data_IF_851121691672
#
_entry.id   IF_851121691672
#
_cell.length_a   1.000
_cell.length_b   1.000
_cell.length_c   1.000
_cell.angle_alpha   90.00
_cell.angle_beta   90.00
_cell.angle_gamma   90.00
#
_symmetry.space_group_name_H-M   'P 1'
#
loop_
_entity.id
_entity.type
_entity.pdbx_description
1 polymer ?
#
# COMPACT_ATOMS: atom_id res chain seq x y z
N UNK A 1 -16.89 11.31 -1.51
CA UNK A 1 -15.42 11.73 -1.81
C UNK A 1 -15.28 12.84 -2.72
N UNK A 2 -14.62 13.82 -2.22
CA UNK A 2 -14.41 14.95 -2.99
C UNK A 2 -13.40 14.86 -4.85
N UNK A 3 -13.96 15.47 -5.79
CA UNK A 3 -12.89 15.45 -6.83
C UNK A 3 -12.68 16.62 -7.22
N UNK A 4 -11.58 17.42 -7.98
CA UNK A 4 -11.38 18.30 -8.33
C UNK A 4 -11.51 18.52 -9.87
N UNK A 5 -12.45 19.99 -10.31
CA UNK A 5 -12.85 19.81 -11.85
C UNK A 5 -11.92 20.38 -12.67
N UNK A 6 -11.09 19.31 -13.72
CA UNK A 6 -9.93 19.90 -14.62
C UNK A 6 -10.16 21.66 -14.85
N UNK A 7 -10.46 21.64 -15.47
CA UNK A 7 -11.12 22.83 -15.92
C UNK A 7 -11.09 24.45 -15.12
N UNK A 8 -11.88 24.28 -13.90
CA UNK A 8 -12.18 25.08 -12.97
C UNK A 8 -11.72 25.00 -11.94
N UNK A 9 -10.99 23.55 -11.66
CA UNK A 9 -10.10 23.59 -10.26
C UNK A 9 -11.41 23.59 -8.97
N UNK A 10 -12.37 23.49 -9.20
CA UNK A 10 -13.26 23.65 -8.14
C UNK A 10 -13.35 22.12 -7.42
N UNK A 11 -13.53 22.39 -6.42
CA UNK A 11 -13.39 21.07 -5.50
C UNK A 11 -15.08 20.67 -5.33
N UNK A 12 -15.47 19.54 -5.86
CA UNK A 12 -17.12 19.14 -6.16
C UNK A 12 -16.88 17.60 -5.16
N UNK A 13 -18.24 17.57 -4.67
CA UNK A 13 -18.60 16.75 -3.28
C UNK A 13 -19.73 15.45 -3.57
N UNK A 14 -19.30 14.43 -4.07
CA UNK A 14 -19.90 13.28 -4.59
C UNK A 14 -20.03 12.15 -3.32
N UNK A 15 -20.97 11.88 -3.33
CA UNK A 15 -21.57 10.18 -2.21
C UNK A 15 -22.39 9.25 -3.19
N UNK A 16 -22.03 7.96 -2.55
CA UNK A 16 -22.77 6.90 -3.12
C UNK A 16 -21.80 6.56 -4.57
N UNK A 17 -22.94 6.00 -5.45
CA UNK A 17 -22.73 5.98 -6.78
C UNK A 17 -22.88 7.19 -7.77
N UNK A 18 -22.99 8.23 -7.64
CA UNK A 18 -22.90 9.23 -8.17
C UNK A 18 -21.90 9.91 -8.53
N UNK A 19 -20.64 9.29 -8.44
CA UNK A 19 -19.38 9.44 -9.12
C UNK A 19 -18.87 9.30 -10.09
N UNK A 20 -18.50 10.75 -11.02
CA UNK A 20 -17.95 10.68 -12.39
C UNK A 20 -16.80 9.46 -12.56
N UNK A 21 -16.71 9.57 -14.03
CA UNK A 21 -15.64 9.10 -14.55
C UNK A 21 -14.05 9.93 -13.50
N UNK A 22 -13.30 9.86 -13.05
CA UNK A 22 -11.98 10.17 -13.10
C UNK A 22 -10.43 9.93 -13.12
N UNK A 23 -9.97 10.57 -13.28
CA UNK A 23 -8.52 9.64 -13.20
C UNK A 23 -7.77 10.51 -11.42
N UNK A 24 -7.26 9.77 -11.04
CA UNK A 24 -6.42 9.45 -9.95
C UNK A 24 -5.10 10.17 -9.88
N UNK A 25 -4.39 10.86 -9.15
CA UNK A 25 -3.01 11.09 -8.99
C UNK A 25 -2.68 9.88 -7.98
N UNK A 26 -1.60 9.88 -7.95
CA UNK A 26 -0.76 8.80 -7.27
C UNK A 26 1.10 9.59 -6.88
N UNK A 27 1.52 9.75 -5.97
CA UNK A 27 2.61 10.54 -5.78
C UNK A 27 3.10 10.38 -4.67
N UNK A 28 4.37 10.58 -4.23
CA UNK A 28 5.57 10.72 -3.26
C UNK A 28 5.27 12.24 -2.78
N UNK A 29 4.67 12.41 -1.69
CA UNK A 29 4.70 13.74 -1.22
C UNK A 29 6.01 14.46 -0.94
N UNK A 30 6.52 15.54 -1.62
CA UNK A 30 7.66 16.64 -1.65
C UNK A 30 7.32 17.47 -0.98
N UNK A 31 7.83 18.92 -0.83
CA UNK A 31 8.26 20.00 -0.52
C UNK A 31 7.04 20.44 -1.14
N UNK A 32 5.98 21.49 -0.31
CA UNK A 32 5.49 22.31 -0.65
C UNK A 32 4.18 21.32 -1.34
N UNK A 33 3.09 20.53 -0.74
CA UNK A 33 2.42 20.34 -1.06
C UNK A 33 1.08 21.44 -0.91
N UNK A 34 -0.30 21.19 -1.64
CA UNK A 34 -1.06 21.77 -1.86
C UNK A 34 -1.77 21.05 -1.13
N UNK A 35 -2.78 21.86 0.24
CA UNK A 35 -3.95 21.01 1.21
C UNK A 35 -5.20 21.40 0.73
N UNK A 36 -6.14 20.39 1.45
CA UNK A 36 -7.66 21.47 0.85
C UNK A 36 -8.08 22.69 1.07
N UNK A 37 -7.35 23.40 2.67
CA UNK A 37 -7.35 24.91 2.83
C UNK A 37 -7.12 25.68 1.81
N UNK A 38 -5.72 25.30 0.94
CA UNK A 38 -4.91 25.73 0.59
C UNK A 38 -5.86 26.06 -1.02
N UNK A 39 -6.36 25.15 -1.31
CA UNK A 39 -7.17 24.85 -2.72
C UNK A 39 -8.21 26.23 -2.54
N UNK A 40 -8.79 26.40 -0.95
CA UNK A 40 -10.18 27.10 -0.96
C UNK A 40 -9.59 28.74 -1.26
N UNK A 41 -8.59 28.53 -0.48
CA UNK A 41 -7.64 30.20 -0.39
C UNK A 41 -7.39 30.59 -1.91
N UNK A 42 -6.83 29.69 -2.90
CA UNK A 42 -6.38 29.69 -4.19
C UNK A 42 -7.93 30.25 -5.11
N UNK A 43 -8.99 29.97 -4.77
CA UNK A 43 -9.86 30.07 -5.29
C UNK A 43 -10.90 31.81 -4.81
N UNK A 44 -10.64 31.71 -3.70
CA UNK A 44 -11.27 32.85 -2.85
C UNK A 44 -10.64 33.98 -3.35
N UNK A 45 -8.96 34.03 -4.01
CA UNK A 45 -8.10 34.75 -4.29
C UNK A 45 -8.57 35.60 -5.78
N UNK A 46 -8.92 36.84 -5.65
CA UNK A 46 -9.22 37.98 -6.96
C UNK A 46 -8.05 38.04 -7.64
N UNK A 47 -6.83 37.41 -7.05
CA UNK A 47 -5.18 37.55 -7.73
C UNK A 47 -4.40 36.01 -8.22
N UNK A 48 -4.74 36.32 -9.44
CA UNK A 48 -4.18 35.47 -10.28
C UNK A 48 -2.85 34.70 -9.29
N UNK A 49 -2.06 35.97 -9.15
CA UNK A 49 -0.65 35.96 -8.47
C UNK A 49 -0.75 35.74 -6.98
N UNK A 50 -1.25 34.76 -6.11
CA UNK A 50 -1.68 34.16 -5.18
C UNK A 50 -0.46 33.20 -4.74
N UNK A 51 0.39 33.50 -3.68
CA UNK A 51 1.67 32.67 -3.38
C UNK A 51 1.53 31.61 -3.70
N UNK A 52 0.31 30.96 -3.02
CA UNK A 52 0.12 28.97 -3.08
C UNK A 52 -0.06 28.54 -4.57
N UNK A 53 0.08 29.49 -5.30
CA UNK A 53 0.01 29.18 -7.32
C UNK A 53 1.51 28.86 -7.40
N UNK A 54 2.73 29.26 -6.61
CA UNK A 54 3.93 29.23 -7.27
C UNK A 54 4.80 27.95 -6.62
N UNK A 55 3.74 26.99 -5.51
CA UNK A 55 4.34 25.98 -4.69
C UNK A 55 4.27 24.87 -5.92
N UNK A 56 5.71 23.70 -6.37
CA UNK A 56 5.79 23.30 -6.49
C UNK A 56 4.40 21.89 -6.40
N UNK A 57 3.75 21.95 -5.14
CA UNK A 57 2.73 21.00 -5.41
C UNK A 57 1.14 21.38 -6.30
N UNK A 58 1.32 22.78 -6.40
CA UNK A 58 0.61 23.41 -6.80
C UNK A 58 0.52 23.27 -8.49
N UNK A 59 1.58 23.36 -9.68
CA UNK A 59 2.25 22.82 -10.72
C UNK A 59 1.53 21.33 -10.80
N UNK A 60 2.33 20.61 -9.92
CA UNK A 60 1.62 19.34 -9.72
C UNK A 60 0.15 18.80 -10.08
N UNK A 61 -0.56 19.52 -9.35
CA UNK A 61 -2.21 19.41 -9.64
C UNK A 61 -2.31 19.67 -10.76
N UNK A 62 -2.28 20.88 -11.37
CA UNK A 62 -2.00 21.46 -12.73
C UNK A 62 -2.12 20.75 -13.60
N UNK A 63 -0.71 20.17 -13.48
CA UNK A 63 -0.20 18.98 -14.75
C UNK A 63 -0.89 17.91 -14.93
N UNK A 64 -1.34 17.37 -13.40
CA UNK A 64 -2.70 16.21 -13.29
C UNK A 64 -3.87 16.76 -13.98
N UNK A 65 -4.49 17.66 -14.07
CA UNK A 65 -5.67 18.52 -14.70
C UNK A 65 -5.41 18.80 -16.06
N UNK A 66 -3.86 18.75 -16.58
CA UNK A 66 -3.88 18.79 -18.13
C UNK A 66 -3.76 17.70 -18.71
N UNK A 67 -3.08 16.88 -17.85
CA UNK A 67 -3.45 15.15 -18.17
C UNK A 67 -4.82 14.64 -18.51
N UNK A 68 -5.28 14.67 -17.52
CA UNK A 68 -6.27 13.97 -17.02
C UNK A 68 -7.54 14.75 -18.40
N UNK A 69 -7.41 16.23 -18.61
CA UNK A 69 -8.12 16.82 -19.98
C UNK A 69 -8.01 16.40 -20.89
N UNK A 70 -6.17 15.89 -21.31
CA UNK A 70 -5.96 15.56 -22.48
C UNK A 70 -6.92 14.02 -22.85
N UNK A 71 -6.75 13.14 -21.82
CA UNK A 71 -7.32 11.46 -22.01
C UNK A 71 -8.55 11.44 -21.89
N UNK A 72 -9.47 12.52 -21.23
CA UNK A 72 -10.69 13.01 -21.91
C UNK A 72 -11.71 12.92 -20.37
N UNK A 73 -10.67 12.99 -19.10
CA UNK A 73 -11.41 13.07 -17.86
C UNK A 73 -11.80 14.75 -17.39
N UNK A 74 -13.07 14.92 -16.93
CA UNK A 74 -13.31 15.95 -16.91
C UNK A 74 -12.89 16.38 -14.97
N UNK A 75 -12.53 15.44 -13.95
CA UNK A 75 -12.55 15.48 -12.89
C UNK A 75 -10.94 14.27 -12.56
N UNK A 76 -10.40 14.31 -11.36
CA UNK A 76 -9.18 14.56 -11.10
C UNK A 76 -9.58 14.04 -9.35
N UNK A 77 -9.16 13.31 -8.85
CA UNK A 77 -8.79 13.39 -7.30
C UNK A 77 -7.57 12.83 -6.96
N UNK A 78 -6.94 13.92 -6.18
CA UNK A 78 -5.56 14.01 -5.52
C UNK A 78 -5.55 14.01 -3.73
N UNK A 79 -4.94 13.41 -3.32
CA UNK A 79 -5.02 13.15 -2.01
C UNK A 79 -4.88 14.05 -1.27
N UNK A 80 -3.62 15.03 -1.08
CA UNK A 80 -3.23 16.28 -0.70
C UNK A 80 -4.16 17.11 -0.47
N UNK A 81 -5.30 17.67 -1.88
CA UNK A 81 -6.13 19.23 -1.49
C UNK A 81 -7.64 18.06 -2.00
N UNK A 82 -7.73 16.67 -2.42
CA UNK A 82 -9.20 15.80 -1.90
C UNK A 82 -9.98 15.35 -0.43
N UNK A 83 -8.59 15.61 0.11
CA UNK A 83 -8.98 15.10 1.25
C UNK A 83 -8.71 16.57 2.21
N UNK A 84 -9.72 16.79 3.18
CA UNK A 84 -9.25 17.35 4.52
C UNK A 84 -8.83 17.00 5.69
N UNK A 85 -7.73 16.76 5.59
CA UNK A 85 -6.74 16.00 6.72
C UNK A 85 -6.85 16.92 7.83
N UNK A 86 -7.92 18.06 8.59
CA UNK A 86 -7.78 19.06 9.72
C UNK A 86 -9.60 18.15 10.37
N UNK A 87 -9.94 17.76 8.95
CA UNK A 87 -11.02 16.94 9.72
C UNK A 87 -10.51 15.18 10.44
N UNK A 88 -10.55 15.02 11.61
CA UNK A 88 -10.04 13.73 11.78
C UNK A 88 -11.28 12.50 11.58
N UNK A 89 -12.47 12.99 11.23
CA UNK A 89 -13.72 11.73 10.56
C UNK A 89 -13.93 11.67 9.33
N UNK A 90 -13.15 12.60 8.79
CA UNK A 90 -12.79 13.16 7.01
C UNK A 90 -11.64 11.92 6.46
N UNK A 91 -10.58 12.25 7.14
CA UNK A 91 -9.47 11.42 7.25
C UNK A 91 -9.59 9.87 7.30
N UNK A 92 -10.55 9.61 8.71
CA UNK A 92 -10.59 8.18 8.73
C UNK A 92 -11.43 7.74 7.60
N UNK A 93 -12.26 8.39 7.36
CA UNK A 93 -12.72 7.67 6.20
C UNK A 93 -12.52 7.20 4.92
N UNK A 94 -11.42 8.60 4.68
CA UNK A 94 -10.99 8.68 3.68
C UNK A 94 -9.77 7.61 3.53
N UNK A 95 -9.25 7.25 4.56
CA UNK A 95 -8.40 6.23 4.49
C UNK A 95 -8.51 4.82 4.89
N UNK A 96 -9.50 4.42 4.79
CA UNK A 96 -10.47 3.26 4.65
C UNK A 96 -11.28 3.15 3.63
N UNK A 97 -11.53 4.44 2.58
CA UNK A 97 -11.73 4.01 1.26
C UNK A 97 -10.90 4.31 0.03
N UNK A 98 -9.78 4.59 0.71
CA UNK A 98 -8.52 4.89 -0.21
C UNK A 98 -8.42 3.79 -1.41
N UNK A 99 -8.61 2.85 -1.38
CA UNK A 99 -8.72 1.58 -2.00
C UNK A 99 -9.24 1.36 -2.89
N UNK A 100 -10.71 1.33 -2.39
CA UNK A 100 -11.54 1.91 -3.30
C UNK A 100 -11.70 2.46 -4.39
N UNK A 101 -11.01 3.71 -3.67
CA UNK A 101 -10.96 5.11 -5.10
C UNK A 101 -9.56 4.99 -6.11
N UNK A 102 -8.78 4.38 -5.72
CA UNK A 102 -8.08 3.75 -6.64
C UNK A 102 -8.47 2.50 -7.63
N UNK A 103 -8.79 1.79 -7.18
CA UNK A 103 -9.62 0.76 -7.21
C UNK A 103 -10.89 0.95 -9.05
N UNK A 104 -11.44 2.01 -8.11
CA UNK A 104 -13.01 2.57 -9.39
C UNK A 104 -12.04 3.76 -9.95
N UNK A 105 -11.14 4.75 -9.98
CA UNK A 105 -10.74 4.98 -11.00
C UNK A 105 -10.58 4.51 -12.35
N UNK A 106 -10.97 5.12 -13.19
CA UNK A 106 -10.48 4.55 -14.49
C UNK A 106 -9.10 4.63 -14.83
N UNK A 107 -8.42 5.57 -14.49
CA UNK A 107 -6.73 5.69 -14.87
C UNK A 107 -6.16 6.44 -13.35
N UNK A 108 -5.05 5.96 -13.32
CA UNK A 108 -4.35 6.22 -12.53
C UNK A 108 -2.95 6.94 -13.10
N UNK A 109 -2.48 8.24 -12.51
CA UNK A 109 -1.15 8.97 -13.07
C UNK A 109 -0.31 8.65 -12.14
N UNK A 110 0.83 7.79 -12.17
CA UNK A 110 1.87 7.38 -10.79
C UNK A 110 2.62 8.61 -11.09
N UNK A 111 3.09 9.70 -10.84
CA UNK A 111 4.28 10.69 -10.90
C UNK A 111 5.52 10.14 -9.92
N UNK A 112 6.57 10.21 -10.76
CA UNK A 112 7.62 10.30 -10.02
C UNK A 112 8.72 11.20 -9.99
N UNK A 113 8.57 12.07 -8.90
CA UNK A 113 9.18 13.34 -8.85
C UNK A 113 10.82 12.72 -8.76
N UNK A 114 11.39 11.84 -8.39
CA UNK A 114 12.96 11.92 -8.13
C UNK A 114 13.27 10.39 -9.63
N UNK A 115 12.74 10.59 -10.86
CA UNK A 115 12.89 10.43 -12.25
C UNK A 115 13.29 11.32 -12.94
N UNK A 116 14.47 11.71 -13.38
CA UNK A 116 14.89 12.12 -14.46
C UNK A 116 15.74 11.63 -15.71
N UNK A 117 15.74 11.79 -16.73
CA UNK A 117 15.94 11.29 -17.67
C UNK A 117 17.54 11.79 -18.04
N UNK A 118 18.11 12.63 -17.22
CA UNK A 118 19.64 13.04 -17.32
C UNK A 118 20.08 12.04 -16.05
N UNK A 119 21.08 11.39 -16.32
CA UNK A 119 22.22 10.65 -16.30
C UNK A 119 23.14 10.41 -17.60
N UNK A 120 24.50 11.06 -16.93
CA UNK A 120 25.41 11.12 -18.03
C UNK A 120 25.85 9.65 -18.46
N UNK A 121 25.48 8.90 -19.07
CA UNK A 121 25.75 7.57 -19.44
C UNK A 121 24.53 7.58 -19.76
N UNK A 122 23.64 7.81 -20.96
CA UNK A 122 22.36 7.66 -22.04
C UNK A 122 21.40 7.58 -21.05
N UNK A 123 19.61 7.61 -22.00
CA UNK A 123 18.76 7.79 -21.70
C UNK A 123 18.06 6.12 -20.22
N UNK A 124 17.79 6.23 -19.49
CA UNK A 124 17.76 5.22 -18.33
C UNK A 124 16.17 4.68 -19.26
N UNK A 125 16.23 3.70 -19.46
CA UNK A 125 15.29 2.47 -19.91
C UNK A 125 14.17 2.54 -18.43
N UNK A 126 12.95 2.47 -18.41
CA UNK A 126 12.07 2.38 -17.63
C UNK A 126 12.00 1.35 -17.35
N UNK A 127 12.39 -0.13 -18.30
CA UNK A 127 12.15 -0.93 -17.64
C UNK A 127 13.57 -1.83 -17.11
N UNK A 128 14.38 -0.99 -17.11
CA UNK A 128 15.42 -1.92 -15.93
C UNK A 128 15.91 -0.72 -14.79
N UNK A 129 15.23 0.43 -14.79
CA UNK A 129 15.26 1.56 -13.34
C UNK A 129 14.24 2.14 -12.75
N UNK A 130 12.95 1.72 -13.55
CA UNK A 130 11.45 2.24 -12.60
C UNK A 130 11.61 2.23 -11.16
N UNK A 131 11.51 0.71 -11.27
CA UNK A 131 11.39 0.39 -9.44
C UNK A 131 12.21 0.77 -8.58
N UNK A 132 13.69 1.80 -9.39
CA UNK A 132 14.30 2.85 -8.23
C UNK A 132 14.32 3.69 -7.61
N UNK A 133 12.86 4.32 -7.97
CA UNK A 133 12.00 5.07 -7.85
C UNK A 133 11.87 5.08 -6.42
N UNK A 134 11.65 5.74 -5.85
CA UNK A 134 11.09 6.53 -4.04
C UNK A 134 9.61 5.74 -4.07
N UNK A 135 8.81 6.46 -5.25
CA UNK A 135 7.53 5.73 -5.52
C UNK A 135 7.26 4.19 -5.06
N UNK A 136 8.36 3.25 -5.56
CA UNK A 136 8.00 1.68 -4.97
C UNK A 136 8.73 1.53 -3.56
N UNK A 137 9.08 2.40 -3.38
CA UNK A 137 9.66 2.18 -1.58
C UNK A 137 8.86 3.14 -0.91
N UNK A 138 7.63 3.63 -1.14
CA UNK A 138 6.75 3.79 -0.01
C UNK A 138 5.83 3.60 0.30
N UNK A 139 5.31 3.43 1.79
CA UNK A 139 4.62 2.54 2.11
C UNK A 139 2.86 2.71 1.29
N UNK A 140 2.77 3.77 1.03
CA UNK A 140 1.08 4.11 0.94
C UNK A 140 1.00 4.00 -0.69
N UNK A 141 2.14 3.81 -1.53
CA UNK A 141 2.08 3.93 -3.07
C UNK A 141 1.95 1.72 -3.27
N UNK A 142 2.13 1.10 -2.01
CA UNK A 142 0.99 0.05 -2.46
C UNK A 142 0.28 -0.36 -2.93
N UNK A 143 -0.89 -0.14 -2.26
CA UNK A 143 -2.12 -0.01 -2.81
C UNK A 143 -2.30 0.94 -3.95
N UNK A 144 -1.35 1.95 -4.15
CA UNK A 144 -1.71 2.56 -5.79
C UNK A 144 -1.41 1.92 -6.77
N UNK A 145 -0.04 1.19 -6.68
CA UNK A 145 0.32 0.19 -7.60
C UNK A 145 -0.62 -0.91 -7.86
N UNK A 146 -1.43 -1.54 -6.81
CA UNK A 146 -2.46 -2.94 -6.35
C UNK A 146 -3.41 -2.64 -7.37
N UNK A 147 -3.97 -1.70 -6.60
CA UNK A 147 -5.49 -1.06 -6.66
C UNK A 147 -6.46 -0.94 -7.74
N UNK A 148 -5.82 0.40 -9.14
CA UNK A 148 -5.87 1.14 -10.02
C UNK A 148 -5.89 -0.33 -11.14
N UNK A 149 -6.71 -0.43 -12.02
CA UNK A 149 -6.77 -1.65 -13.00
C UNK A 149 -5.22 -1.04 -14.26
N UNK A 150 -5.25 0.38 -14.45
CA UNK A 150 -4.44 1.55 -15.37
C UNK A 150 -3.88 2.35 -14.68
N UNK A 151 -2.59 2.04 -14.75
CA UNK A 151 -1.53 3.34 -14.72
C UNK A 151 -0.80 3.79 -15.52
N UNK A 152 -0.32 4.96 -15.84
CA UNK A 152 0.38 5.62 -16.40
C UNK A 152 1.48 6.17 -15.71
N UNK A 153 2.74 5.63 -15.68
CA UNK A 153 3.95 6.55 -15.14
C UNK A 153 4.58 7.52 -15.82
N UNK A 154 4.73 8.43 -14.95
CA UNK A 154 5.22 9.83 -15.80
C UNK A 154 6.26 10.40 -14.66
N UNK A 155 7.61 10.86 -15.23
CA UNK A 155 8.36 11.39 -14.68
C UNK A 155 8.28 12.96 -14.73
N UNK A 156 9.53 13.62 -13.79
CA UNK A 156 9.04 15.01 -13.31
C UNK A 156 8.71 16.00 -14.34
N UNK A 157 9.09 15.70 -15.91
CA UNK A 157 8.79 16.68 -16.83
C UNK A 157 7.45 16.24 -17.89
N UNK A 158 6.55 15.19 -16.53
CA UNK A 158 5.06 14.78 -17.06
C UNK A 158 4.97 14.29 -18.47
N UNK A 159 6.62 13.50 -19.03
CA UNK A 159 6.40 12.39 -19.96
C UNK A 159 6.08 11.06 -19.80
N UNK A 160 5.36 10.39 -20.64
CA UNK A 160 5.11 8.88 -20.29
C UNK A 160 6.09 8.12 -20.00
N UNK A 161 6.02 7.24 -18.76
CA UNK A 161 7.38 6.35 -18.71
C UNK A 161 7.19 4.74 -19.50
N UNK A 162 5.36 4.81 -19.40
CA UNK A 162 4.70 3.66 -19.57
C UNK A 162 4.01 3.45 -18.78
N UNK A 163 3.43 2.01 -19.39
CA UNK A 163 2.16 2.20 -17.88
C UNK A 163 2.31 0.94 -17.39
N UNK A 164 1.36 0.12 -16.24
CA UNK A 164 1.87 -0.88 -15.79
C UNK A 164 1.43 -1.66 -16.54
N UNK A 165 0.70 -2.02 -17.40
CA UNK A 165 0.81 -3.35 -18.25
C UNK A 165 2.16 -3.25 -18.90
N UNK A 166 2.65 -2.62 -19.76
CA UNK A 166 3.80 -2.64 -20.18
C UNK A 166 5.33 -2.92 -19.73
N UNK A 167 5.10 -2.28 -18.04
CA UNK A 167 6.21 -2.09 -17.73
C UNK A 167 6.07 -3.88 -16.33
N UNK A 168 5.17 -4.43 -16.50
CA UNK A 168 4.72 -5.79 -15.36
C UNK A 168 6.14 -6.20 -14.82
N UNK A 169 6.51 -6.42 -16.16
CA UNK A 169 7.53 -8.05 -15.51
C UNK A 169 8.91 -6.90 -14.93
N UNK A 170 9.29 -5.84 -15.69
CA UNK A 170 10.17 -4.72 -14.51
C UNK A 170 9.82 -4.25 -13.08
N UNK A 171 8.33 -4.56 -12.69
CA UNK A 171 7.46 -4.43 -11.85
C UNK A 171 7.54 -5.78 -10.75
N UNK A 172 7.42 -6.74 -11.65
CA UNK A 172 7.49 -7.87 -10.70
C UNK A 172 9.24 -8.32 -10.36
N UNK A 173 10.07 -8.27 -11.44
CA UNK A 173 11.21 -8.23 -10.97
C UNK A 173 12.17 -7.13 -9.77
N UNK A 174 11.17 -6.22 -9.59
CA UNK A 174 11.93 -5.24 -8.77
C UNK A 174 11.11 -5.16 -7.17
N UNK A 175 10.03 -5.95 -7.16
CA UNK A 175 8.81 -5.92 -5.99
C UNK A 175 8.26 -7.46 -5.54
N UNK A 176 9.24 -8.40 -6.49
CA UNK A 176 8.45 -9.69 -6.28
C UNK A 176 6.63 -9.76 -6.20
N UNK A 177 6.38 -8.72 -7.06
CA UNK A 177 4.87 -8.47 -7.09
C UNK A 177 4.22 -9.41 -8.65
N UNK A 178 3.96 -10.40 -8.30
CA UNK A 178 3.57 -11.12 -9.46
C UNK A 178 2.72 -10.03 -10.87
N UNK A 179 3.20 -10.65 -12.19
CA UNK A 179 2.29 -10.36 -12.93
C UNK A 179 0.64 -10.24 -13.35
N UNK A 180 0.37 -11.34 -12.93
CA UNK A 180 -0.82 -11.79 -12.55
C UNK A 180 -1.77 -10.74 -12.23
N UNK A 181 -1.18 -10.67 -10.91
CA UNK A 181 -1.92 -9.07 -9.73
C UNK A 181 -1.94 -8.17 -10.25
N UNK A 182 -0.34 -7.81 -10.88
CA UNK A 182 -0.22 -6.45 -11.19
C UNK A 182 -1.57 -6.44 -12.64
N UNK A 183 -1.78 -7.11 -13.51
CA UNK A 183 -2.41 -6.75 -14.64
C UNK A 183 -4.04 -7.18 -14.57
N UNK A 184 -4.01 -8.23 -13.02
CA UNK A 184 -5.61 -8.17 -12.67
C UNK A 184 -5.97 -8.09 -10.97
N UNK A 185 -6.18 -6.99 -10.75
CA UNK A 185 -6.36 -6.36 -8.95
C UNK A 185 -7.43 -7.13 -8.33
N UNK A 186 -8.32 -7.93 -9.02
CA UNK A 186 -9.04 -8.82 -8.56
C UNK A 186 -8.70 -10.21 -8.05
N UNK A 187 -7.72 -10.46 -8.09
CA UNK A 187 -6.71 -11.74 -8.14
C UNK A 187 -5.43 -10.82 -6.80
N UNK A 188 -5.76 -10.30 -6.14
CA UNK A 188 -5.15 -9.26 -4.37
C UNK A 188 -5.84 -10.68 -3.68
N UNK A 189 -7.09 -10.94 -3.54
CA UNK A 189 -7.49 -11.64 -2.61
C UNK A 189 -7.61 -13.62 -2.43
N UNK A 190 -6.42 -13.58 -3.87
CA UNK A 190 -6.54 -15.01 -3.81
C UNK A 190 -4.85 -15.14 -3.27
N UNK A 191 -4.04 -14.44 -3.36
CA UNK A 191 -3.02 -14.42 -2.64
C UNK A 191 -2.69 -14.78 -0.80
N UNK A 192 -2.08 -15.37 -0.35
CA UNK A 192 -1.92 -15.46 0.99
C UNK A 192 -1.75 -14.34 1.83
N UNK A 193 -2.38 -14.67 3.05
CA UNK A 193 -1.75 -13.46 4.05
C UNK A 193 -0.01 -12.88 4.36
N UNK A 194 0.43 -13.83 4.15
CA UNK A 194 1.95 -13.95 4.02
C UNK A 194 2.72 -13.13 3.02
N UNK A 195 2.29 -13.60 1.90
CA UNK A 195 2.37 -13.31 0.48
C UNK A 195 2.03 -11.98 0.22
N UNK A 196 0.55 -11.23 0.94
CA UNK A 196 0.55 -9.84 0.81
C UNK A 196 1.34 -8.94 1.39
N UNK A 197 1.17 -9.34 2.83
CA UNK A 197 2.44 -8.91 3.75
C UNK A 197 3.74 -8.60 2.67
N UNK A 198 4.60 -10.03 2.50
CA UNK A 198 5.86 -9.88 1.34
C UNK A 198 5.92 -8.26 0.76
N UNK A 199 4.57 -7.94 -0.13
CA UNK A 199 4.46 -7.15 -0.82
C UNK A 199 5.23 -5.77 -0.24
N UNK A 200 4.68 -5.36 0.87
CA UNK A 200 4.79 -4.51 1.98
C UNK A 200 6.45 -4.51 2.63
N UNK A 201 6.81 -5.75 2.41
CA UNK A 201 8.62 -5.57 3.22
C UNK A 201 9.28 -4.48 2.49
N UNK A 202 10.04 -4.20 3.20
CA UNK A 202 11.32 -3.06 2.45
C UNK A 202 10.60 -1.33 2.50
N UNK A 203 8.89 -1.56 2.84
CA UNK A 203 8.67 0.29 1.80
C UNK A 203 8.28 1.07 3.46
N UNK A 204 8.43 1.82 3.11
CA UNK A 204 9.19 3.32 4.23
C UNK A 204 7.89 4.41 4.32
N UNK A 205 7.53 4.31 5.88
CA UNK A 205 6.40 5.63 5.89
C UNK A 205 7.15 6.81 7.04
N UNK A 206 6.56 7.59 6.87
CA UNK A 206 6.72 8.69 7.95
C UNK A 206 6.17 8.72 9.31
N UNK A 207 5.06 8.51 9.17
CA UNK A 207 4.70 8.03 10.59
C UNK A 207 4.50 6.34 10.89
N UNK A 208 4.76 5.82 11.91
CA UNK A 208 5.02 3.82 11.88
C UNK A 208 3.82 3.30 12.12
N UNK A 209 2.57 4.09 12.63
CA UNK A 209 1.32 3.58 11.93
C UNK A 209 0.91 3.30 10.60
N UNK A 210 1.34 4.60 9.72
CA UNK A 210 0.88 4.33 7.87
C UNK A 210 1.45 2.85 7.93
N UNK A 211 2.50 1.87 8.74
CA UNK A 211 2.59 0.93 8.62
C UNK A 211 1.57 -0.31 8.05
N UNK A 212 0.61 -0.21 9.14
CA UNK A 212 -0.40 -0.11 8.99
C UNK A 212 -1.55 -0.37 7.96
N UNK A 213 -1.64 1.15 8.24
CA UNK A 213 -3.09 2.10 7.35
C UNK A 213 -3.00 1.63 6.08
N UNK A 214 -1.36 1.81 5.58
CA UNK A 214 -1.47 1.53 4.30
C UNK A 214 -1.85 0.27 3.29
N UNK A 215 -2.10 -1.13 4.01
CA UNK A 215 -2.34 -1.68 4.14
C UNK A 215 -3.54 -2.29 4.35
N UNK A 216 -4.98 -2.14 5.25
CA UNK A 216 -6.11 -1.89 5.36
C UNK A 216 -6.95 -2.50 4.15
N UNK A 217 -6.68 -1.68 3.28
CA UNK A 217 -7.81 -1.96 1.75
C UNK A 217 -7.22 -3.12 0.79
N UNK A 218 -5.47 -3.45 1.08
CA UNK A 218 -4.83 -4.45 0.60
C UNK A 218 -5.92 -5.85 1.35
N UNK A 219 -5.68 -5.53 2.40
CA UNK A 219 -6.21 -7.06 3.67
C UNK A 219 -7.72 -6.68 3.22
N UNK A 220 -8.55 -6.09 2.75
CA UNK A 220 -9.95 -5.78 2.75
C UNK A 220 -10.98 -5.62 3.94
N UNK A 221 -10.20 -5.02 4.95
CA UNK A 221 -10.37 -4.91 6.80
C UNK A 221 -10.56 -3.15 7.00
N UNK A 222 -11.17 -2.84 7.68
CA UNK A 222 -10.85 -1.03 8.36
C UNK A 222 -11.53 -1.48 9.74
N UNK A 223 -10.73 -0.33 9.99
CA UNK A 223 -10.43 0.01 11.57
C UNK A 223 -10.00 1.47 11.85
N UNK A 224 -10.59 1.91 13.25
CA UNK A 224 -10.12 2.98 13.74
C UNK A 224 -8.71 3.67 13.52
N UNK A 225 -8.60 4.76 12.90
CA UNK A 225 -6.95 5.23 13.04
C UNK A 225 -6.62 5.93 14.15
N UNK A 226 -5.52 5.52 15.27
CA UNK A 226 -5.51 5.76 16.26
C UNK A 226 -3.77 6.32 15.98
N UNK A 227 -3.41 7.80 15.86
CA UNK A 227 -1.83 7.87 15.24
C UNK A 227 -1.59 8.40 16.97
N UNK A 228 -0.33 8.19 17.27
CA UNK A 228 0.45 7.76 18.89
C UNK A 228 0.53 6.12 19.61
N UNK A 229 -0.46 5.70 18.27
CA UNK A 229 -0.52 3.89 19.40
C UNK A 229 0.90 3.24 18.92
N UNK A 230 1.67 3.71 17.76
CA UNK A 230 3.13 3.33 17.15
C UNK A 230 2.76 1.80 16.96
N UNK A 231 3.89 0.74 17.03
CA UNK A 231 3.61 -0.56 16.59
C UNK A 231 2.15 -1.15 16.91
N UNK A 232 1.48 -1.15 18.11
CA UNK A 232 0.58 -1.41 17.77
C UNK A 232 -0.60 -1.04 17.37
N UNK A 233 -0.42 -0.16 15.62
CA UNK A 233 -1.35 -0.44 14.89
C UNK A 233 -0.79 -1.26 14.12
N UNK A 234 -0.24 -1.87 14.03
CA UNK A 234 0.78 -3.15 13.09
C UNK A 234 0.11 -4.58 13.40
N UNK A 235 0.12 -4.38 14.90
CA UNK A 235 -0.92 -5.49 15.48
C UNK A 235 -2.64 -5.74 15.56
N UNK A 236 -3.02 -4.47 15.81
CA UNK A 236 -4.55 -4.51 15.60
C UNK A 236 -5.11 -4.72 14.47
N UNK A 237 -4.06 -3.95 12.88
CA UNK A 237 -4.37 -4.80 11.60
C UNK A 237 -4.23 -6.50 11.67
N UNK A 238 -3.12 -7.08 11.84
CA UNK A 238 -3.45 -8.65 12.20
C UNK A 238 -4.59 -8.98 12.56
N UNK A 239 -5.18 -8.46 14.06
CA UNK A 239 -6.03 -8.57 14.64
C UNK A 239 -7.41 -8.35 14.24
N UNK A 240 -7.81 -7.35 13.33
CA UNK A 240 -8.83 -7.40 12.51
C UNK A 240 -8.76 -8.31 10.80
N UNK A 241 -7.56 -8.64 10.75
CA UNK A 241 -7.39 -9.70 9.61
C UNK A 241 -8.31 -10.80 9.87
N UNK A 242 -7.58 -11.36 11.16
CA UNK A 242 -8.03 -12.37 11.92
C UNK A 242 -9.84 -12.88 12.07
N UNK A 243 -10.35 -11.66 12.17
CA UNK A 243 -11.80 -11.48 12.97
C UNK A 243 -12.24 -11.77 11.13
N UNK A 244 -11.64 -12.01 9.70
CA UNK A 244 -12.47 -12.28 8.59
C UNK A 244 -11.53 -13.21 7.99
N UNK A 245 -10.76 -13.97 8.57
CA UNK A 245 -9.81 -15.10 7.76
C UNK A 245 -9.70 -15.98 8.43
N UNK A 246 -9.47 -17.19 7.80
CA UNK A 246 -8.85 -18.63 8.08
C UNK A 246 -7.69 -18.94 7.60
N UNK A 247 -6.99 -18.16 6.74
CA UNK A 247 -5.21 -18.31 6.18
C UNK A 247 -4.71 -18.31 7.85
N UNK A 248 -4.13 -19.64 7.54
CA UNK A 248 -2.87 -19.71 9.02
C UNK A 248 -1.79 -18.94 8.47
N UNK A 249 -1.34 -18.47 7.06
CA UNK A 249 -0.43 -17.78 7.17
C UNK A 249 0.03 -15.98 7.56
N UNK A 250 -1.06 -15.88 8.23
CA UNK A 250 -1.09 -15.02 9.07
C UNK A 250 -0.13 -15.38 10.16
N UNK A 251 0.25 -16.47 10.49
CA UNK A 251 1.23 -16.74 11.41
C UNK A 251 2.89 -17.23 11.16
N UNK A 252 3.26 -17.23 9.98
CA UNK A 252 3.63 -17.37 9.08
C UNK A 252 5.11 -16.38 9.28
N UNK A 253 5.04 -15.64 9.77
CA UNK A 253 6.19 -15.02 10.34
C UNK A 253 7.66 -15.20 11.00
N UNK A 254 8.48 -14.21 10.76
CA UNK A 254 9.71 -15.21 11.85
C UNK A 254 10.22 -14.17 12.66
N UNK A 255 11.15 -13.93 13.74
CA UNK A 255 11.47 -13.41 14.31
C UNK A 255 12.83 -13.21 13.98
N UNK A 256 13.23 -11.54 14.78
CA UNK A 256 14.71 -11.79 14.13
C UNK A 256 15.27 -12.24 15.34
N UNK A 257 16.89 -13.47 15.12
CA UNK A 257 17.28 -14.58 15.13
C UNK A 257 17.20 -15.18 15.56
N UNK A 258 15.96 -15.98 14.11
CA UNK A 258 15.52 -17.58 14.23
C UNK A 258 17.19 -18.12 13.44
N UNK A 259 17.74 -19.57 14.46
CA UNK A 259 18.85 -19.79 14.14
C UNK A 259 18.92 -20.78 13.04
N UNK A 260 18.07 -21.11 12.45
CA UNK A 260 17.68 -21.67 11.08
C UNK A 260 18.07 -21.05 9.72
N UNK A 261 18.03 -19.78 9.87
CA UNK A 261 17.78 -18.93 8.48
C UNK A 261 19.17 -17.54 8.64
N UNK A 262 20.01 -17.73 9.75
CA UNK A 262 20.74 -16.01 9.45
C UNK A 262 22.10 -15.98 7.83
N UNK A 263 21.46 -17.08 7.10
CA UNK A 263 22.43 -17.23 6.15
C UNK A 263 21.71 -16.54 4.74
N UNK A 264 20.87 -15.84 5.05
CA UNK A 264 19.79 -15.66 4.22
C UNK A 264 19.96 -13.50 4.00
N UNK A 265 19.70 -12.87 4.96
CA UNK A 265 19.03 -11.82 5.60
C UNK A 265 20.34 -10.76 5.83
N UNK A 266 20.43 -10.18 5.29
CA UNK A 266 21.54 -8.68 4.92
C UNK A 266 20.47 -7.46 5.85
N UNK A 267 20.11 -7.95 7.52
CA UNK A 267 18.90 -7.18 7.87
C UNK A 267 19.45 -6.14 8.01
N UNK A 268 19.45 -4.80 7.94
CA UNK A 268 20.27 -3.72 7.94
C UNK A 268 19.67 -3.21 9.86
N UNK A 269 21.07 -2.64 10.59
CA UNK A 269 21.11 -2.94 11.86
C UNK A 269 20.05 -1.99 12.25
N UNK A 270 19.11 -0.92 11.70
CA UNK A 270 18.38 0.07 11.94
C UNK A 270 17.03 -0.87 12.15
N UNK A 271 16.99 -1.86 11.63
CA UNK A 271 15.73 -2.46 12.02
C UNK A 271 15.75 -3.72 13.32
N UNK A 272 16.91 -3.22 14.29
CA UNK A 272 16.60 -3.79 15.97
C UNK A 272 15.79 -3.45 16.76
N UNK A 273 14.61 -4.44 16.92
CA UNK A 273 13.23 -4.37 17.51
C UNK A 273 13.78 -3.70 19.19
N UNK A 274 13.78 -3.27 19.78
CA UNK A 274 13.94 -3.12 21.25
C UNK A 274 13.05 -3.85 22.05
N UNK A 275 12.36 -4.89 21.55
CA UNK A 275 12.21 -6.02 22.21
C UNK A 275 12.91 -7.45 21.90
N UNK A 276 13.52 -7.65 23.06
CA UNK A 276 13.86 -9.06 23.34
C UNK A 276 13.35 -10.42 22.63
N UNK A 277 14.10 -11.18 22.00
CA UNK A 277 13.78 -11.86 21.21
C UNK A 277 12.53 -12.80 21.70
N UNK A 278 12.24 -13.19 23.33
CA UNK A 278 11.79 -13.83 24.10
C UNK A 278 10.68 -12.77 24.16
N UNK A 279 10.36 -11.75 24.05
CA UNK A 279 9.14 -11.02 24.18
C UNK A 279 8.16 -10.28 22.87
N UNK A 280 9.03 -11.29 21.89
CA UNK A 280 8.06 -11.55 20.57
C UNK A 280 6.54 -12.25 21.34
N UNK A 281 5.07 -11.94 20.81
CA UNK A 281 4.21 -11.93 20.77
C UNK A 281 3.73 -12.93 19.72
N UNK A 282 2.53 -13.37 19.44
CA UNK A 282 2.14 -14.45 18.69
C UNK A 282 1.97 -13.64 17.13
N UNK A 283 1.94 -12.08 17.02
CA UNK A 283 1.71 -11.60 16.48
C UNK A 283 2.77 -10.47 15.72
N UNK A 284 3.30 -10.19 14.37
CA UNK A 284 4.56 -9.28 14.14
C UNK A 284 4.54 -8.41 14.53
N UNK A 285 5.70 -7.21 14.38
CA UNK A 285 5.54 -5.92 14.65
C UNK A 285 5.41 -5.05 13.35
N UNK A 286 5.88 -5.68 12.13
CA UNK A 286 6.17 -5.18 11.09
C UNK A 286 5.54 -6.46 9.80
N UNK A 287 5.71 -5.55 8.54
CA UNK A 287 5.89 -6.53 7.41
C UNK A 287 6.81 -7.32 6.90
N UNK A 288 8.02 -6.68 7.63
CA UNK A 288 9.22 -6.97 7.28
C UNK A 288 9.92 -8.31 7.80
N UNK A 289 8.66 -8.67 8.89
CA UNK A 289 9.01 -9.98 9.76
C UNK A 289 8.42 -11.00 8.76
N UNK A 290 7.81 -11.21 8.09
CA UNK A 290 7.26 -11.92 6.81
C UNK A 290 8.15 -11.81 5.12
N UNK A 291 9.31 -11.25 5.67
CA UNK A 291 10.51 -11.69 4.37
C UNK A 291 10.84 -13.07 4.68
N UNK A 292 10.66 -13.35 3.19
CA UNK A 292 10.88 -14.93 2.73
C UNK A 292 9.47 -15.81 2.88
N UNK A 293 8.58 -15.11 3.07
CA UNK A 293 7.05 -16.10 3.41
C UNK A 293 6.13 -15.82 2.61
N UNK A 294 7.14 -15.29 1.04
CA UNK A 294 5.99 -15.02 -0.17
C UNK A 294 5.33 -16.49 -0.70
N UNK A 295 5.82 -18.03 -0.76
CA UNK A 295 5.68 -18.60 -1.18
C UNK A 295 5.01 -19.75 -0.23
N UNK A 296 4.41 -19.25 1.03
CA UNK A 296 3.71 -20.14 1.50
C UNK A 296 2.33 -19.57 1.54
N UNK A 297 1.70 -21.25 1.01
CA UNK A 297 0.19 -21.12 0.88
C UNK A 297 -0.95 -21.32 2.37
N UNK A 298 -1.78 -21.45 2.13
CA UNK A 298 -2.91 -21.98 2.87
C UNK A 298 -3.03 -23.62 2.78
N UNK A 299 -3.58 -24.11 3.74
CA UNK A 299 -3.85 -25.49 3.57
C UNK A 299 -5.06 -25.16 3.66
N UNK A 300 -5.77 -25.70 2.36
CA UNK A 300 -7.02 -25.67 1.91
C UNK A 300 -7.49 -27.19 1.78
N UNK A 301 -6.74 -28.33 1.41
CA UNK A 301 -7.76 -29.74 1.44
C UNK A 301 -6.97 -31.04 2.17
N UNK A 302 -7.38 -31.00 3.52
CA UNK A 302 -7.80 -32.58 4.29
C UNK A 302 -8.83 -32.24 5.22
N UNK A 303 -9.94 -33.58 4.82
CA UNK A 303 -10.44 -34.09 5.26
C UNK A 303 -10.77 -33.24 7.25
N UNK A 304 -9.85 -32.83 7.67
CA UNK A 304 -9.85 -32.88 8.70
C UNK A 304 -9.73 -31.25 8.68
N UNK A 305 -10.94 -30.75 9.40
CA UNK A 305 -11.10 -29.40 10.22
C UNK A 305 -10.64 -28.42 9.38
N UNK A 306 -11.64 -27.55 9.17
CA UNK A 306 -11.10 -25.46 9.02
C UNK A 306 -10.17 -25.53 10.24
N UNK A 307 -8.87 -25.49 10.51
CA UNK A 307 -8.08 -24.66 10.61
C UNK A 307 -8.88 -23.46 11.39
N UNK A 308 -9.92 -23.21 12.81
CA UNK A 308 -10.51 -21.91 12.90
C UNK A 308 -9.60 -21.47 13.99
N UNK A 309 -9.14 -20.81 13.89
CA UNK A 309 -8.25 -19.24 14.72
C UNK A 309 -9.26 -17.83 15.16
N UNK A 310 -9.17 -17.44 16.31
CA UNK A 310 -9.21 -16.33 17.31
C UNK A 310 -8.64 -16.06 18.29
N UNK A 311 -8.42 -14.82 18.31
CA UNK A 311 -8.04 -14.12 19.69
C UNK A 311 -8.94 -13.73 20.77
N UNK A 312 -8.76 -14.69 21.80
CA UNK A 312 -9.63 -14.47 22.94
C UNK A 312 -9.30 -13.14 24.29
N UNK A 313 -9.62 -12.86 24.88
CA UNK A 313 -8.94 -12.47 26.13
C UNK A 313 -8.16 -12.92 27.18
N UNK A 314 -8.23 -14.30 26.33
CA UNK A 314 -7.20 -15.15 27.22
C UNK A 314 -5.67 -15.18 25.90
N UNK A 315 -6.04 -14.84 24.80
CA UNK A 315 -4.64 -15.18 24.08
C UNK A 315 -5.41 -16.03 22.85
N UNK A 316 -4.48 -16.23 21.87
CA UNK A 316 -4.26 -16.99 20.69
C UNK A 316 -5.57 -18.18 21.16
N UNK A 317 -6.69 -18.80 20.47
CA UNK A 317 -6.90 -19.76 20.86
C UNK A 317 -7.26 -20.38 18.69
N UNK A 318 -6.38 -21.40 18.86
CA UNK A 318 -6.03 -22.38 17.13
C UNK A 318 -6.64 -23.47 17.46
N UNK A 319 -7.20 -24.06 16.49
CA UNK A 319 -6.94 -25.89 16.00
C UNK A 319 -6.08 -26.07 15.12
N UNK A 320 -4.95 -27.00 15.40
CA UNK A 320 -3.69 -27.46 14.45
C UNK A 320 -4.16 -29.03 14.37
N UNK A 321 -3.73 -29.48 12.92
CA UNK A 321 -3.09 -30.70 12.83
C UNK A 321 -2.07 -30.92 13.60
N UNK A 322 -2.16 -31.87 14.26
CA UNK A 322 -0.93 -32.41 15.15
C UNK A 322 0.03 -33.62 13.73
N UNK A 323 1.26 -33.23 13.82
CA UNK A 323 2.50 -33.91 13.12
C UNK A 323 3.12 -34.74 14.30
N UNK A 324 3.17 -35.89 14.14
CA UNK A 324 3.90 -36.94 15.08
C UNK A 324 5.19 -37.10 14.72
N UNK A 325 6.18 -36.39 15.35
CA UNK A 325 7.42 -36.77 14.96
C UNK A 325 8.23 -38.35 15.50
N UNK A 326 9.26 -39.10 14.64
CA UNK A 326 9.94 -39.76 14.74
C UNK A 326 10.73 -39.97 16.06
N UNK A 327 10.08 -39.06 16.99
CA UNK A 327 10.58 -39.03 18.49
C UNK A 327 9.61 -39.00 19.61
N UNK A 328 8.23 -39.27 19.33
CA UNK A 328 7.02 -39.21 19.89
C UNK A 328 6.71 -38.44 20.19
N UNK A 329 7.30 -36.93 19.89
CA UNK A 329 6.07 -35.58 19.91
C UNK A 329 5.72 -35.04 19.04
N UNK A 330 4.66 -34.09 19.39
CA UNK A 330 3.54 -33.95 18.21
C UNK A 330 3.97 -32.20 18.55
N UNK A 331 3.79 -32.01 16.92
CA UNK A 331 3.91 -30.57 16.50
C UNK A 331 2.95 -30.07 16.17
N UNK A 332 1.73 -28.97 17.02
CA UNK A 332 0.85 -28.26 16.16
C UNK A 332 1.41 -27.54 15.17
N UNK A 333 1.28 -28.02 13.77
CA UNK A 333 1.95 -26.95 12.31
C UNK A 333 0.29 -26.47 12.39
N UNK A 334 0.94 -24.88 12.35
CA UNK A 334 0.44 -23.96 11.20
C UNK A 334 0.78 -24.39 9.72
N UNK A 335 0.60 -25.76 9.54
CA UNK A 335 0.99 -25.94 7.65
C UNK A 335 0.52 -25.43 7.12
N UNK A 336 1.55 -24.59 6.29
CA UNK A 336 1.23 -24.22 5.53
C UNK A 336 2.28 -24.33 4.31
N UNK A 337 1.68 -24.89 3.08
CA UNK A 337 2.59 -25.61 2.15
C UNK A 337 3.62 -24.17 1.45
N UNK A 338 5.09 -25.19 0.81
CA UNK A 338 5.19 -24.32 0.11
C UNK A 338 5.54 -24.93 -1.29
N UNK A 339 5.04 -23.79 -2.06
CA UNK A 339 5.25 -24.40 -3.70
C UNK A 339 6.80 -24.76 -4.38
#
# INVERSE_FOLDING_TARGET
MRLLDVDTLEIEEFYGTDKPRYAILSHTWGKEEISFPDMLAIRAAADTRHPLRRKRGFHKIINTCEQARRDGYRHVWVDTCCIDKSSSSELSEAINSMFAWYQESDMCYAYLEDFSITNDFGQPNPKDTIVKSRWFSRGWTLQELLAPRRITFFHTFWESLGTKASLAAAIEGGTGISQDVLLNPDLIRNYSISERMVWATNRQTTRLEDRAYSLIGIFGVNMPLLYGEGEKAFMRLQEEIIKGSEDQTIFAWRGSGDPWFDDIAHVKEDTKSSVAPNDLGVLALSPDAFIGCGGIIPLLDFDYTRSTFMFTNRGLQINLPLVELSSGYCIGVPRSGAC
#
